data_IF_486925157102
#
_entry.id   IF_486925157102
#
_cell.length_a   1.000
_cell.length_b   1.000
_cell.length_c   1.000
_cell.angle_alpha   90.00
_cell.angle_beta   90.00
_cell.angle_gamma   90.00
#
_symmetry.space_group_name_H-M   'P 1'
#
loop_
_entity.id
_entity.type
_entity.pdbx_description
1 polymer ?
#
# COMPACT_ATOMS: atom_id res chain seq x y z
N UNK A 1 8.39 -40.07 2.85
CA UNK A 1 7.37 -38.87 3.46
C UNK A 1 7.14 -37.51 2.06
N UNK A 2 6.55 -37.59 1.27
CA UNK A 2 6.62 -36.56 0.09
C UNK A 2 5.65 -35.16 0.74
N UNK A 3 5.79 -34.48 1.66
CA UNK A 3 5.25 -33.05 1.76
C UNK A 3 5.68 -31.82 1.00
N UNK A 4 6.18 -32.21 -0.42
CA UNK A 4 6.71 -31.16 -0.90
C UNK A 4 5.92 -30.88 -2.17
N UNK A 5 5.10 -30.57 -2.31
CA UNK A 5 4.13 -30.26 -3.15
C UNK A 5 3.22 -29.06 -3.76
N UNK A 6 3.65 -27.95 -2.97
CA UNK A 6 2.77 -26.89 -2.98
C UNK A 6 3.41 -25.32 -3.27
N UNK A 7 5.20 -25.62 -3.50
CA UNK A 7 5.80 -24.54 -3.20
C UNK A 7 6.46 -24.06 -4.49
N UNK A 8 5.04 -23.83 -5.38
CA UNK A 8 5.81 -22.83 -6.32
C UNK A 8 4.86 -21.28 -6.25
N UNK A 9 6.18 -20.41 -6.52
CA UNK A 9 5.80 -19.22 -6.38
C UNK A 9 4.58 -18.33 -6.80
N UNK A 10 4.15 -18.64 -7.84
CA UNK A 10 2.81 -18.28 -9.18
C UNK A 10 1.86 -19.02 -8.16
N UNK A 11 1.72 -20.26 -7.51
CA UNK A 11 0.74 -20.84 -6.71
C UNK A 11 -0.07 -20.28 -5.42
N UNK A 12 1.42 -20.15 -4.87
CA UNK A 12 1.33 -19.07 -3.27
C UNK A 12 0.89 -17.43 -3.35
N UNK A 13 0.93 -16.99 -4.57
CA UNK A 13 0.56 -15.75 -4.71
C UNK A 13 -1.15 -15.39 -5.27
N UNK A 14 -1.71 -16.79 -6.10
CA UNK A 14 -2.75 -16.85 -5.98
C UNK A 14 -3.52 -17.05 -4.87
N UNK A 15 -2.80 -17.73 -4.25
CA UNK A 15 -3.68 -18.64 -2.69
C UNK A 15 -4.04 -16.91 -1.71
N UNK A 16 -3.05 -16.60 -1.60
CA UNK A 16 -2.91 -14.93 -0.72
C UNK A 16 -3.88 -14.33 -1.26
N UNK A 17 -4.53 -14.02 -2.98
CA UNK A 17 -5.55 -13.32 -3.40
C UNK A 17 -6.89 -13.98 -3.00
N UNK A 18 -6.86 -15.53 -3.22
CA UNK A 18 -7.91 -16.05 -2.68
C UNK A 18 -8.49 -16.24 -1.36
N UNK A 19 -7.67 -16.23 -0.32
CA UNK A 19 -7.97 -16.20 1.13
C UNK A 19 -8.15 -14.46 1.14
N UNK A 20 -7.28 -13.14 0.39
CA UNK A 20 -8.15 -11.97 0.70
C UNK A 20 -9.72 -11.95 0.33
N UNK A 21 -10.09 -12.62 -0.78
CA UNK A 21 -11.27 -12.63 -1.25
C UNK A 21 -12.53 -13.71 -0.04
N UNK A 22 -11.95 -14.63 0.77
CA UNK A 22 -12.46 -15.20 1.44
C UNK A 22 -13.31 -14.77 2.47
N UNK A 23 -11.69 -13.73 3.14
CA UNK A 23 -12.11 -12.95 4.13
C UNK A 23 -12.87 -11.75 3.49
N UNK A 24 -13.17 -10.64 2.81
CA UNK A 24 -13.97 -10.02 2.13
C UNK A 24 -15.28 -10.69 2.19
N UNK A 25 -15.45 -11.93 1.46
CA UNK A 25 -16.62 -12.39 1.78
C UNK A 25 -17.40 -12.93 3.20
N UNK A 26 -16.60 -12.85 4.67
CA UNK A 26 -16.71 -13.19 6.19
C UNK A 26 -16.52 -11.49 6.04
N UNK A 27 -16.42 -10.87 6.24
CA UNK A 27 -16.25 -9.13 6.39
C UNK A 27 -17.61 -8.52 5.90
N UNK A 28 -17.92 -9.04 5.24
CA UNK A 28 -19.46 -8.60 4.39
C UNK A 28 -20.52 -9.50 5.24
N UNK A 29 -19.93 -10.55 5.34
CA UNK A 29 -21.05 -11.43 6.88
C UNK A 29 -21.38 -10.84 7.97
N UNK A 30 -20.09 -10.13 8.43
CA UNK A 30 -20.29 -9.53 9.67
C UNK A 30 -19.29 -10.16 10.72
N UNK A 31 -18.86 -11.36 9.45
CA UNK A 31 -18.11 -12.52 10.55
C UNK A 31 -16.66 -11.83 10.97
N UNK A 32 -16.01 -10.70 11.19
CA UNK A 32 -14.92 -9.72 11.56
C UNK A 32 -13.67 -10.93 12.04
N UNK A 33 -14.15 -12.28 12.62
CA UNK A 33 -12.86 -12.94 13.24
C UNK A 33 -12.39 -13.85 12.59
N UNK A 34 -13.36 -14.12 11.59
CA UNK A 34 -13.48 -14.97 10.76
C UNK A 34 -12.40 -14.78 9.34
N UNK A 35 -12.91 -13.01 9.03
CA UNK A 35 -12.04 -12.37 8.21
C UNK A 35 -10.99 -12.25 8.31
N UNK A 36 -10.87 -11.51 9.96
CA UNK A 36 -9.50 -11.55 10.35
C UNK A 36 -8.37 -12.72 10.07
N UNK A 37 -9.12 -13.95 10.61
CA UNK A 37 -8.08 -15.08 10.56
C UNK A 37 -7.86 -15.85 8.89
N UNK A 38 -8.77 -15.25 7.78
CA UNK A 38 -7.77 -15.47 6.60
C UNK A 38 -7.41 -14.10 5.99
N UNK A 39 -7.17 -13.12 6.50
CA UNK A 39 -6.25 -11.82 6.34
C UNK A 39 -4.90 -12.06 6.50
N UNK A 40 -4.75 -12.69 7.94
CA UNK A 40 -3.44 -13.08 8.60
C UNK A 40 -2.63 -14.49 7.70
N UNK A 41 -3.18 -14.86 7.57
CA UNK A 41 -2.98 -16.20 6.56
C UNK A 41 -2.73 -15.48 5.17
N UNK A 42 -3.65 -14.44 4.48
CA UNK A 42 -3.64 -13.95 3.14
C UNK A 42 -1.83 -13.10 3.08
N UNK A 43 -1.81 -12.34 4.52
CA UNK A 43 -0.75 -11.33 4.79
C UNK A 43 1.02 -12.09 5.05
N UNK A 44 0.54 -13.27 5.55
CA UNK A 44 1.69 -14.13 5.83
C UNK A 44 2.21 -14.89 4.44
N UNK A 45 1.15 -14.86 3.54
CA UNK A 45 1.78 -15.54 1.94
C UNK A 45 2.21 -14.02 1.75
N UNK A 46 1.62 -13.06 1.45
CA UNK A 46 1.89 -11.21 0.60
C UNK A 46 2.95 -11.00 1.07
N UNK A 47 3.35 -11.46 2.10
CA UNK A 47 4.96 -10.34 2.73
C UNK A 47 6.07 -11.24 1.92
N UNK A 48 5.62 -12.62 1.38
CA UNK A 48 7.14 -13.71 0.55
C UNK A 48 6.75 -12.69 -0.44
N UNK A 49 6.25 -12.12 -1.13
CA UNK A 49 6.28 -11.56 -2.36
C UNK A 49 6.46 -10.01 -2.29
N UNK A 50 7.13 -9.41 -3.49
CA UNK A 50 6.89 -7.85 -3.38
C UNK A 50 5.85 -7.18 -4.87
N UNK A 51 4.56 -8.14 -3.96
CA UNK A 51 3.57 -7.44 -4.51
C UNK A 51 2.82 -6.08 -3.61
N UNK A 52 2.97 -4.86 -4.02
CA UNK A 52 2.71 -3.68 -2.97
C UNK A 52 1.22 -3.69 -2.97
N UNK A 53 0.75 -4.03 -4.29
CA UNK A 53 -0.77 -4.38 -4.66
C UNK A 53 -1.46 -4.62 -3.86
N UNK A 54 -1.18 -6.40 -4.09
CA UNK A 54 -1.90 -7.17 -3.11
C UNK A 54 -1.75 -6.76 -1.47
N UNK A 55 0.02 -6.39 -0.91
CA UNK A 55 -0.02 -5.66 0.20
C UNK A 55 -0.71 -4.88 0.98
N UNK A 56 -1.12 -3.73 -0.36
CA UNK A 56 -2.16 -2.61 -0.41
C UNK A 56 -3.64 -2.62 0.18
N UNK A 57 -4.51 -4.07 -0.46
CA UNK A 57 -5.27 -4.47 -0.11
C UNK A 57 -5.86 -5.00 1.00
N UNK A 58 -4.78 -6.10 1.48
CA UNK A 58 -4.58 -6.78 2.67
C UNK A 58 -4.74 -6.19 3.66
N UNK A 59 -3.81 -4.75 4.21
CA UNK A 59 -3.62 -3.75 4.98
C UNK A 59 -4.58 -3.04 5.18
N UNK A 60 -5.09 -2.66 3.78
CA UNK A 60 -6.57 -1.88 4.20
C UNK A 60 -7.68 -2.54 4.60
N UNK A 61 -7.88 -3.68 4.40
CA UNK A 61 -8.99 -4.58 5.10
C UNK A 61 -8.85 -5.05 6.22
N UNK A 62 -7.43 -5.42 6.68
CA UNK A 62 -7.23 -5.97 8.27
C UNK A 62 -7.51 -4.44 9.05
N UNK A 63 -7.24 -2.81 8.44
CA UNK A 63 -7.54 -1.56 9.22
C UNK A 63 -9.01 -1.89 9.35
N UNK A 64 -9.97 -1.88 8.61
CA UNK A 64 -10.97 -2.00 8.35
C UNK A 64 -11.55 -3.04 9.63
N UNK A 65 -11.07 -4.21 9.37
CA UNK A 65 -11.58 -5.49 10.16
C UNK A 65 -11.37 -4.51 11.74
N UNK A 66 -10.39 -4.45 11.98
CA UNK A 66 -9.62 -3.87 13.36
C UNK A 66 -10.49 -2.66 14.22
N UNK A 67 -11.21 -2.19 13.11
CA UNK A 67 -11.67 -0.96 13.25
C UNK A 67 -13.10 -1.40 14.09
N UNK A 68 -13.96 -2.53 13.11
CA UNK A 68 -14.81 -3.36 13.62
C UNK A 68 -14.58 -4.00 15.03
N UNK A 69 -13.53 -4.44 15.10
CA UNK A 69 -13.38 -5.08 16.48
C UNK A 69 -13.17 -4.49 17.60
N UNK A 70 -12.82 -3.56 17.44
CA UNK A 70 -12.61 -1.76 18.62
C UNK A 70 -10.85 -1.80 18.79
N UNK A 71 -10.23 -2.26 18.14
CA UNK A 71 -8.47 -2.42 18.63
C UNK A 71 -7.94 -1.40 17.89
N UNK A 72 -8.20 -0.26 17.76
CA UNK A 72 -7.58 1.37 17.35
C UNK A 72 -6.43 0.97 17.03
N UNK A 73 -5.52 0.64 18.08
CA UNK A 73 -4.09 0.66 17.98
C UNK A 73 -3.69 -0.37 16.73
N UNK A 74 -4.20 -1.42 16.41
CA UNK A 74 -3.53 -2.56 15.31
C UNK A 74 -3.87 -1.40 14.59
N UNK A 75 -5.06 -1.14 14.41
CA UNK A 75 -5.71 -0.48 13.01
C UNK A 75 -5.21 0.86 12.30
N UNK A 76 -4.55 1.74 13.29
CA UNK A 76 -3.75 2.70 12.81
C UNK A 76 -2.44 1.77 12.55
N UNK A 77 -1.57 1.17 12.60
CA UNK A 77 -0.26 0.23 12.48
C UNK A 77 -0.66 -0.02 11.37
N UNK A 78 -1.91 -0.50 10.98
CA UNK A 78 -2.10 -1.44 9.13
C UNK A 78 -2.11 -0.43 7.95
N UNK A 79 -3.10 0.78 8.76
CA UNK A 79 -3.33 1.80 7.80
C UNK A 79 -2.01 2.58 7.68
N UNK A 80 -0.96 2.45 8.69
CA UNK A 80 0.24 3.19 8.11
C UNK A 80 0.90 2.12 7.27
N UNK A 81 0.86 1.04 6.81
CA UNK A 81 1.54 -0.17 6.25
C UNK A 81 0.94 -0.06 5.08
N UNK A 82 -0.41 0.31 4.88
CA UNK A 82 -1.02 0.33 3.65
C UNK A 82 -0.84 1.06 2.77
N UNK A 83 -0.97 2.75 3.51
CA UNK A 83 0.09 4.09 2.64
C UNK A 83 1.23 3.92 2.47
N UNK A 84 2.30 3.19 2.91
CA UNK A 84 3.46 2.84 2.90
C UNK A 84 3.44 2.46 1.55
N UNK A 85 2.72 1.12 1.38
CA UNK A 85 2.60 -0.21 0.52
C UNK A 85 1.68 0.99 -1.07
N UNK A 86 1.09 1.88 -0.87
CA UNK A 86 0.75 2.70 -2.21
C UNK A 86 1.35 3.73 -2.55
N UNK A 87 2.36 4.25 -1.02
CA UNK A 87 3.52 5.58 -2.22
C UNK A 87 4.27 4.31 -3.02
N UNK A 88 4.40 3.36 -2.67
CA UNK A 88 5.69 2.31 -3.41
C UNK A 88 4.76 2.19 -4.70
N UNK A 89 3.31 1.94 -5.32
CA UNK A 89 2.89 1.74 -5.80
C UNK A 89 3.00 3.00 -7.02
N UNK A 90 2.38 4.30 -6.37
CA UNK A 90 2.98 5.63 -6.92
C UNK A 90 3.89 5.82 -7.45
N UNK A 91 5.25 5.25 -7.23
CA UNK A 91 6.82 4.96 -7.48
C UNK A 91 7.29 4.67 -8.36
N UNK A 92 6.44 3.52 -8.40
CA UNK A 92 6.90 2.50 -9.27
C UNK A 92 5.95 3.26 -10.89
N UNK A 93 4.60 3.60 -10.68
CA UNK A 93 4.07 3.90 -11.75
C UNK A 93 4.68 5.70 -12.28
N UNK A 94 5.31 6.37 -11.43
CA UNK A 94 5.90 7.44 -11.78
C UNK A 94 7.21 7.48 -12.30
N UNK A 95 8.24 6.40 -12.09
CA UNK A 95 9.15 5.72 -12.61
C UNK A 95 8.72 5.07 -14.30
N UNK A 96 7.95 4.51 -14.39
CA UNK A 96 7.35 4.41 -15.36
C UNK A 96 6.94 5.01 -16.71
N UNK A 97 6.75 5.97 -16.06
CA UNK A 97 5.92 7.30 -17.00
C UNK A 97 6.75 8.53 -17.32
N UNK A 98 7.75 8.58 -16.42
CA UNK A 98 9.21 9.85 -16.54
C UNK A 98 9.91 9.64 -17.16
N UNK A 99 9.98 9.13 -18.06
CA UNK A 99 10.56 8.77 -19.74
C UNK A 99 9.99 9.85 -20.49
N UNK A 100 8.48 9.97 -20.32
CA UNK A 100 7.82 10.99 -21.38
C UNK A 100 7.17 12.19 -21.01
N UNK A 101 6.92 12.43 -19.68
CA UNK A 101 6.46 13.86 -19.71
C UNK A 101 7.15 14.57 -18.22
N UNK A 102 7.68 15.48 -18.72
CA UNK A 102 8.19 16.71 -17.48
C UNK A 102 7.19 16.91 -16.80
N UNK A 103 6.90 16.53 -15.39
CA UNK A 103 6.55 16.67 -14.13
C UNK A 103 7.46 17.11 -13.25
N UNK A 104 7.98 18.30 -12.83
CA UNK A 104 8.53 18.95 -11.77
C UNK A 104 8.21 18.42 -10.24
N UNK A 105 9.14 17.55 -9.66
CA UNK A 105 8.84 17.28 -8.37
C UNK A 105 8.39 18.08 -7.45
N UNK A 106 8.00 18.23 -6.33
CA UNK A 106 7.54 19.07 -5.79
C UNK A 106 8.37 20.12 -5.01
N UNK A 107 9.75 19.58 -4.70
CA UNK A 107 10.92 19.97 -4.42
C UNK A 107 11.48 20.79 -5.20
N UNK A 108 11.30 20.85 -6.72
CA UNK A 108 11.61 21.53 -7.98
C UNK A 108 10.99 22.75 -7.86
N UNK A 109 9.77 22.38 -7.51
CA UNK A 109 8.77 23.81 -7.66
C UNK A 109 9.41 24.98 -6.12
N UNK A 110 9.48 24.09 -5.11
CA UNK A 110 9.78 25.18 -3.79
C UNK A 110 11.04 25.78 -4.55
N UNK A 111 12.36 24.97 -5.01
CA UNK A 111 13.41 26.00 -5.67
C UNK A 111 13.21 26.73 -6.42
N UNK A 112 12.13 26.80 -7.53
CA UNK A 112 11.57 27.67 -8.63
C UNK A 112 11.09 29.15 -7.64
N UNK A 113 9.99 28.44 -6.44
CA UNK A 113 9.76 29.87 -5.64
C UNK A 113 10.37 30.43 -4.78
N UNK A 114 11.29 29.83 -4.23
CA UNK A 114 12.33 30.61 -3.59
C UNK A 114 13.26 31.66 -4.33
N UNK A 115 13.55 31.22 -5.61
CA UNK A 115 14.70 31.54 -6.64
C UNK A 115 13.94 32.92 -7.26
N UNK A 116 13.09 32.47 -7.69
CA UNK A 116 11.87 34.04 -7.74
C UNK A 116 11.14 34.71 -6.63
N UNK A 117 11.28 34.38 -5.29
CA UNK A 117 10.66 35.65 -4.34
C UNK A 117 12.37 36.45 -4.23
N UNK A 118 13.44 35.41 -4.46
CA UNK A 118 14.91 36.08 -4.02
C UNK A 118 15.16 37.94 -5.28
N UNK A 119 14.62 37.43 -6.19
CA UNK A 119 14.98 38.18 -7.59
C UNK A 119 13.98 39.36 -6.98
N UNK A 120 12.64 39.54 -7.33
CA UNK A 120 12.15 40.10 -6.74
C UNK A 120 12.34 41.31 -5.46
N UNK A 121 13.11 41.04 -4.56
CA UNK A 121 13.50 41.74 -3.70
C UNK A 121 15.06 42.87 -4.10
N UNK A 122 15.32 42.51 -5.24
CA UNK A 122 16.28 42.87 -5.84
C UNK A 122 15.88 43.85 -6.77
N UNK A 123 14.61 44.12 -7.18
CA UNK A 123 14.10 45.28 -7.89
C UNK A 123 13.40 46.10 -7.37
N UNK A 124 13.84 46.79 -6.29
CA UNK A 124 12.64 47.98 -5.74
C UNK A 124 13.67 49.13 -5.39
N UNK A 125 14.97 49.48 -6.35
CA UNK A 125 15.90 50.44 -5.82
C UNK A 125 16.41 51.10 -7.11
N UNK A 126 16.06 51.50 -8.54
CA UNK A 126 16.39 52.23 -9.70
C UNK A 126 15.44 52.60 -10.37
#
# INVERSE_FOLDING_TARGET
MCSEGFNKPGHERKLATTFYYIADAYFLLGDCKKALQYLLKAMEIGERFDDNHLKQLIYSKLSSTYVLLSESQLASKFSREAVKARIRIKERNTCSCSENDRGLSREELLEVWTSTRRTDSDNQYS
#
